data_IF_843624526931
#
_entry.id   IF_843624526931
#
_cell.length_a   1.000
_cell.length_b   1.000
_cell.length_c   1.000
_cell.angle_alpha   90.00
_cell.angle_beta   90.00
_cell.angle_gamma   90.00
#
_symmetry.space_group_name_H-M   'P 1'
#
loop_
_entity.id
_entity.type
_entity.pdbx_description
1 polymer ?
#
# COMPACT_ATOMS: atom_id res chain seq x y z
N UNK A 1 -1.41 -40.70 -5.54
CA UNK A 1 -1.81 -40.74 -4.16
C UNK A 1 -1.84 -39.25 -3.32
N UNK A 2 -2.68 -38.58 -3.18
CA UNK A 2 -3.00 -37.47 -1.71
C UNK A 2 -2.52 -38.66 -0.29
N UNK A 3 -1.56 -38.55 -0.15
CA UNK A 3 -1.08 -38.98 1.44
C UNK A 3 -1.14 -38.32 2.12
N UNK A 4 -1.45 -38.73 3.80
CA UNK A 4 -1.61 -38.07 5.13
C UNK A 4 0.15 -38.46 5.66
N UNK A 5 0.55 -37.35 5.33
CA UNK A 5 1.72 -37.59 6.72
C UNK A 5 1.49 -38.19 8.08
N UNK A 6 2.30 -38.99 8.93
CA UNK A 6 1.80 -40.19 9.92
C UNK A 6 2.36 -39.06 10.76
N UNK A 7 3.65 -38.51 10.74
CA UNK A 7 3.47 -37.51 11.97
C UNK A 7 3.01 -36.22 11.71
N UNK A 8 3.35 -35.23 11.34
CA UNK A 8 2.28 -34.27 10.74
C UNK A 8 1.15 -33.96 10.43
N UNK A 9 0.02 -34.58 10.48
CA UNK A 9 -1.08 -34.78 9.99
C UNK A 9 -1.66 -34.28 8.91
N UNK A 10 -0.40 -33.85 7.91
CA UNK A 10 -0.73 -33.23 7.02
C UNK A 10 -0.81 -33.51 5.36
N UNK A 11 -1.57 -33.06 4.74
CA UNK A 11 -2.52 -33.49 3.61
C UNK A 11 -1.02 -33.17 2.25
N UNK A 12 -0.53 -33.81 1.84
CA UNK A 12 0.27 -34.37 0.84
C UNK A 12 -0.10 -34.00 -0.24
N UNK A 13 -0.59 -32.91 -0.97
CA UNK A 13 -1.58 -33.43 -2.95
C UNK A 13 -0.44 -33.65 -3.53
N UNK A 14 -0.72 -34.86 -4.40
CA UNK A 14 0.00 -35.08 -5.41
C UNK A 14 -0.05 -33.79 -6.68
N UNK A 15 0.57 -32.68 -6.92
CA UNK A 15 0.32 -31.98 -7.60
C UNK A 15 0.14 -32.42 -9.34
N UNK A 16 -1.20 -33.10 -9.67
CA UNK A 16 -1.58 -33.90 -10.98
C UNK A 16 -1.53 -32.72 -12.25
N UNK A 17 -1.68 -31.53 -11.83
CA UNK A 17 -2.46 -30.78 -12.52
C UNK A 17 -1.10 -29.61 -13.13
N UNK A 18 -1.23 -30.19 -14.71
CA UNK A 18 0.03 -29.18 -15.08
C UNK A 18 0.27 -27.39 -15.03
N UNK A 19 -1.06 -26.85 -14.74
CA UNK A 19 -0.64 -25.28 -14.71
C UNK A 19 -1.04 -25.05 -13.12
N UNK A 20 -0.47 -26.15 -12.66
CA UNK A 20 -0.31 -25.73 -10.77
C UNK A 20 1.27 -26.29 -11.04
N UNK A 21 1.91 -25.51 -11.41
CA UNK A 21 3.55 -25.54 -11.79
C UNK A 21 3.82 -24.95 -10.38
N UNK A 22 5.23 -25.16 -9.39
CA UNK A 22 5.51 -24.68 -8.70
C UNK A 22 6.92 -23.63 -9.43
N UNK A 23 7.31 -23.64 -10.96
CA UNK A 23 7.84 -23.03 -11.95
C UNK A 23 7.77 -23.11 -13.43
N UNK A 24 7.10 -22.29 -13.85
CA UNK A 24 6.72 -21.21 -15.10
C UNK A 24 7.85 -20.41 -15.57
N UNK A 25 8.87 -21.01 -16.40
CA UNK A 25 9.99 -20.80 -17.71
C UNK A 25 9.61 -18.82 -18.16
N UNK A 26 8.11 -18.90 -18.54
CA UNK A 26 7.41 -18.10 -19.26
C UNK A 26 7.12 -17.28 -18.40
N UNK A 27 6.69 -17.44 -17.23
CA UNK A 27 5.79 -16.70 -16.22
C UNK A 27 7.22 -15.94 -15.42
N UNK A 28 8.64 -16.65 -15.14
CA UNK A 28 9.77 -16.11 -15.18
C UNK A 28 9.77 -14.91 -15.91
N UNK A 29 9.88 -15.44 -17.03
CA UNK A 29 10.55 -14.29 -18.28
C UNK A 29 9.66 -13.08 -18.70
N UNK A 30 8.15 -13.89 -18.09
CA UNK A 30 7.57 -12.48 -18.77
C UNK A 30 7.52 -11.22 -17.72
N UNK A 31 7.59 -11.59 -16.48
CA UNK A 31 7.15 -10.99 -15.12
C UNK A 31 8.66 -10.19 -14.33
N UNK A 32 9.77 -11.72 -14.51
CA UNK A 32 11.31 -11.15 -13.99
C UNK A 32 11.06 -10.71 -12.92
N UNK A 33 10.35 -12.16 -11.95
CA UNK A 33 9.79 -12.07 -10.57
C UNK A 33 10.11 -13.03 -9.95
N UNK A 34 10.54 -13.39 -8.85
CA UNK A 34 10.48 -15.07 -8.21
C UNK A 34 9.02 -15.82 -8.20
N UNK A 35 8.86 -16.55 -9.18
CA UNK A 35 7.82 -17.30 -8.55
C UNK A 35 7.78 -18.53 -7.78
N UNK A 36 6.81 -18.42 -6.81
CA UNK A 36 6.99 -19.95 -5.83
C UNK A 36 5.43 -20.19 -5.49
N UNK A 37 4.68 -21.01 -6.17
CA UNK A 37 3.20 -21.24 -5.87
C UNK A 37 3.14 -22.39 -4.84
N UNK A 38 2.86 -22.37 -3.73
CA UNK A 38 2.71 -23.41 -2.37
C UNK A 38 0.91 -23.63 -2.39
N UNK A 39 0.54 -24.65 -2.26
CA UNK A 39 -0.66 -24.78 -2.11
C UNK A 39 -0.67 -25.00 -0.11
N UNK A 40 -2.09 -24.89 0.60
CA UNK A 40 -1.67 -24.24 2.10
C UNK A 40 -2.98 -25.01 2.30
N UNK A 41 -2.45 -26.47 2.45
CA UNK A 41 -3.22 -27.19 3.37
C UNK A 41 -3.41 -28.03 4.71
N UNK A 42 -3.09 -27.43 5.44
CA UNK A 42 -3.05 -27.58 6.73
C UNK A 42 -2.81 -26.23 7.41
N UNK A 43 -3.12 -26.18 9.01
CA UNK A 43 -2.01 -25.16 9.90
C UNK A 43 -1.21 -25.07 9.77
N UNK A 44 0.08 -25.76 10.15
CA UNK A 44 1.27 -25.51 10.70
C UNK A 44 2.20 -24.96 9.03
N UNK A 45 1.69 -25.56 8.04
CA UNK A 45 2.27 -24.33 6.81
C UNK A 45 1.33 -23.21 6.67
N UNK A 46 0.01 -23.54 7.14
CA UNK A 46 0.17 -21.93 6.78
C UNK A 46 0.20 -20.82 7.89
N UNK A 47 0.49 -21.45 8.63
CA UNK A 47 1.15 -20.66 10.21
C UNK A 47 2.59 -20.25 9.90
N UNK A 48 3.21 -21.26 9.06
CA UNK A 48 4.61 -20.88 8.75
C UNK A 48 4.54 -19.97 7.81
N UNK A 49 3.85 -19.90 6.72
CA UNK A 49 3.79 -19.20 5.79
C UNK A 49 3.11 -17.48 5.75
N UNK A 50 2.28 -17.57 7.17
CA UNK A 50 1.76 -16.24 7.41
C UNK A 50 3.06 -15.52 8.17
N UNK A 51 3.90 -16.16 9.04
CA UNK A 51 5.40 -15.22 9.40
C UNK A 51 5.62 -14.98 8.09
N UNK A 52 6.38 -16.10 7.20
CA UNK A 52 6.98 -15.24 6.69
C UNK A 52 6.84 -14.23 5.83
N UNK A 53 5.81 -14.45 5.26
CA UNK A 53 4.97 -13.24 4.57
C UNK A 53 5.07 -11.77 5.27
N UNK A 54 4.22 -12.05 6.52
CA UNK A 54 4.39 -10.73 7.39
C UNK A 54 5.76 -10.23 7.54
N UNK A 55 6.71 -11.28 7.69
CA UNK A 55 8.80 -10.62 7.64
C UNK A 55 8.69 -10.05 6.33
N UNK A 56 8.24 -10.53 5.51
CA UNK A 56 8.95 -9.90 4.29
C UNK A 56 7.69 -8.37 3.77
N UNK A 57 6.71 -8.24 4.43
CA UNK A 57 5.81 -7.32 4.09
C UNK A 57 6.44 -6.12 5.15
N UNK A 58 6.61 -6.60 6.68
CA UNK A 58 7.50 -5.77 7.36
C UNK A 58 9.14 -5.23 7.71
N UNK A 59 9.47 -5.80 6.70
CA UNK A 59 11.13 -5.64 6.18
C UNK A 59 11.46 -3.91 5.91
N UNK A 60 11.52 -3.50 6.99
CA UNK A 60 11.59 -2.07 6.97
C UNK A 60 13.30 -1.92 5.83
N UNK A 61 12.43 -1.15 4.97
CA UNK A 61 13.67 -0.54 3.57
C UNK A 61 14.13 0.44 4.26
N UNK A 62 14.61 0.84 4.96
CA UNK A 62 15.82 1.47 5.55
C UNK A 62 16.29 1.06 6.82
N UNK A 63 17.65 0.52 6.93
CA UNK A 63 18.10 0.59 8.73
C UNK A 63 18.25 1.63 9.47
N UNK A 64 17.71 1.38 10.39
CA UNK A 64 17.30 2.50 11.53
C UNK A 64 18.85 3.45 11.94
N UNK A 65 20.12 2.79 11.89
CA UNK A 65 20.76 3.35 11.68
C UNK A 65 21.13 4.76 10.93
N UNK A 66 20.76 4.07 9.52
CA UNK A 66 20.94 4.70 8.21
C UNK A 66 19.97 5.92 8.34
N UNK A 67 18.37 5.84 8.79
CA UNK A 67 17.41 6.41 9.13
C UNK A 67 17.52 7.71 10.11
N UNK A 68 18.44 7.47 11.00
CA UNK A 68 18.98 8.29 12.38
C UNK A 68 20.00 9.00 11.71
N UNK A 69 21.02 8.70 11.34
CA UNK A 69 21.97 9.77 10.25
C UNK A 69 21.61 10.50 9.73
N UNK A 70 20.71 10.12 8.82
CA UNK A 70 20.32 10.46 7.90
C UNK A 70 19.52 12.30 8.43
N UNK A 71 18.20 11.81 9.54
CA UNK A 71 17.93 13.01 10.58
C UNK A 71 19.46 13.66 11.44
N UNK A 72 20.12 13.02 11.40
CA UNK A 72 21.63 14.21 12.58
C UNK A 72 22.05 15.10 11.53
N UNK A 73 22.09 14.54 9.97
CA UNK A 73 22.86 15.23 9.25
C UNK A 73 21.60 16.31 8.34
N UNK A 74 20.51 16.09 8.66
CA UNK A 74 19.38 17.27 8.32
C UNK A 74 19.56 17.88 9.40
N UNK A 75 19.89 17.68 10.59
CA UNK A 75 19.71 18.90 11.70
C UNK A 75 20.78 20.01 11.60
N UNK A 76 22.06 19.11 11.43
CA UNK A 76 23.45 19.53 11.40
C UNK A 76 23.10 20.56 10.18
N UNK A 77 22.77 20.11 9.22
CA UNK A 77 22.66 21.05 7.60
C UNK A 77 21.66 21.67 7.97
N UNK A 78 20.81 22.39 9.07
CA UNK A 78 19.62 22.63 8.86
C UNK A 78 20.07 23.83 10.27
N UNK A 79 20.96 23.49 11.24
CA UNK A 79 21.53 24.64 11.96
C UNK A 79 22.60 25.45 11.59
N UNK A 80 23.61 25.13 10.30
CA UNK A 80 24.66 25.63 9.61
C UNK A 80 23.77 26.91 8.51
N UNK A 81 22.73 26.23 7.98
CA UNK A 81 22.06 27.44 6.89
C UNK A 81 21.20 28.59 7.81
N UNK A 82 20.95 28.27 9.19
CA UNK A 82 20.26 29.67 10.03
C UNK A 82 20.97 29.84 11.34
N UNK A 83 22.10 29.42 10.92
CA UNK A 83 23.15 30.23 12.27
C UNK A 83 23.60 31.77 11.86
N UNK A 84 23.28 32.39 12.65
CA UNK A 84 23.05 33.82 12.49
C UNK A 84 22.04 34.38 11.89
N UNK A 85 21.10 34.05 11.49
CA UNK A 85 19.85 34.38 10.68
C UNK A 85 18.61 34.62 12.16
N UNK A 86 18.05 35.45 12.36
CA UNK A 86 16.79 35.46 12.97
C UNK A 86 15.65 35.17 12.38
N UNK A 87 15.08 33.84 11.86
CA UNK A 87 14.00 32.82 10.79
C UNK A 87 12.96 32.78 11.87
N UNK A 88 11.80 33.52 11.44
CA UNK A 88 10.18 32.87 11.95
C UNK A 88 10.86 31.66 12.15
N UNK A 89 10.22 31.07 13.38
CA UNK A 89 10.43 29.96 13.87
C UNK A 89 9.66 28.82 13.07
N UNK A 90 8.48 29.19 12.48
CA UNK A 90 8.07 28.49 11.52
C UNK A 90 8.72 28.31 10.28
N UNK A 91 9.35 29.40 9.61
CA UNK A 91 10.36 29.07 8.82
C UNK A 91 11.53 28.02 9.05
N UNK A 92 11.94 27.95 9.98
CA UNK A 92 13.00 27.08 10.34
C UNK A 92 12.37 26.09 10.53
N UNK A 93 11.47 25.63 10.97
CA UNK A 93 10.20 24.26 11.38
C UNK A 93 10.14 23.93 10.18
N UNK A 94 9.41 24.45 9.55
CA UNK A 94 9.32 23.46 7.78
C UNK A 94 10.86 23.54 7.29
N UNK A 95 11.68 23.99 6.83
CA UNK A 95 13.16 23.93 6.36
C UNK A 95 13.83 22.94 6.92
N UNK A 96 13.54 22.31 8.37
CA UNK A 96 13.95 21.42 9.04
C UNK A 96 13.55 19.79 8.55
N UNK A 97 12.30 19.64 8.47
CA UNK A 97 11.17 19.06 8.37
C UNK A 97 11.43 18.55 6.40
N UNK A 98 11.37 19.69 6.00
CA UNK A 98 11.35 19.06 3.70
C UNK A 98 13.50 18.59 4.25
N UNK A 99 14.13 19.27 4.62
CA UNK A 99 15.58 18.51 4.60
C UNK A 99 15.27 17.36 5.19
N UNK A 100 14.91 16.68 6.71
CA UNK A 100 14.64 15.31 6.65
C UNK A 100 14.03 14.39 5.82
N UNK A 101 13.03 15.18 5.52
CA UNK A 101 12.52 14.17 4.61
C UNK A 101 13.39 13.31 3.28
N UNK A 102 14.00 14.61 2.69
CA UNK A 102 14.63 14.52 1.41
C UNK A 102 15.90 14.13 1.82
N UNK A 103 16.80 13.97 3.04
CA UNK A 103 17.73 13.01 3.22
C UNK A 103 17.42 11.61 3.66
N UNK A 104 16.13 11.50 4.21
CA UNK A 104 15.26 9.78 4.20
C UNK A 104 15.23 9.56 2.74
N UNK A 105 14.52 10.31 1.96
CA UNK A 105 14.07 9.70 0.89
C UNK A 105 15.78 9.48 -0.07
N UNK A 106 16.08 9.96 -0.07
CA UNK A 106 17.65 10.08 -0.81
C UNK A 106 18.91 8.84 -0.34
N UNK A 107 18.54 8.18 0.73
CA UNK A 107 18.83 6.82 1.62
C UNK A 107 18.06 5.94 1.23
N UNK A 108 16.88 5.87 0.71
CA UNK A 108 16.17 4.89 0.40
C UNK A 108 16.04 4.12 -0.59
N UNK A 109 16.55 2.75 -0.71
CA UNK A 109 17.01 1.89 -2.18
C UNK A 109 15.82 1.83 -2.70
N UNK A 110 15.77 1.87 -3.87
CA UNK A 110 14.05 1.40 -4.79
C UNK A 110 14.62 0.33 -5.24
N UNK A 111 13.86 -0.59 -5.14
CA UNK A 111 14.14 -2.30 -6.29
C UNK A 111 14.47 -1.87 -7.43
N UNK A 112 14.94 -2.88 -8.27
CA UNK A 112 15.67 -2.66 -9.91
C UNK A 112 14.27 -2.80 -10.66
N UNK A 113 13.39 -3.73 -10.46
CA UNK A 113 12.00 -4.23 -10.83
C UNK A 113 10.98 -2.62 -10.97
N UNK A 114 11.11 -2.19 -9.56
CA UNK A 114 9.95 -0.47 -9.86
C UNK A 114 10.61 0.57 -10.31
N UNK A 115 11.85 0.55 -10.37
CA UNK A 115 12.85 1.70 -11.34
C UNK A 115 12.70 0.86 -12.71
N UNK A 116 12.79 -0.10 -13.78
CA UNK A 116 12.07 -0.36 -14.70
C UNK A 116 11.17 -0.04 -14.98
N UNK A 117 9.78 -0.66 -14.07
CA UNK A 117 8.64 -0.61 -14.49
C UNK A 117 8.37 1.48 -14.85
N UNK A 118 8.94 2.28 -14.23
CA UNK A 118 8.81 3.49 -14.59
C UNK A 118 9.76 3.51 -15.73
N UNK A 119 10.76 3.18 -15.79
CA UNK A 119 12.03 3.64 -17.50
C UNK A 119 11.22 2.95 -18.79
N UNK A 120 10.36 1.85 -18.28
CA UNK A 120 9.50 0.92 -19.78
C UNK A 120 8.27 1.85 -19.60
N UNK A 121 7.56 2.70 -18.83
CA UNK A 121 6.91 3.35 -18.95
C UNK A 121 4.98 2.91 -18.25
N UNK A 122 5.37 1.24 -17.72
CA UNK A 122 4.83 0.45 -17.04
C UNK A 122 3.66 1.33 -15.65
N UNK A 123 4.87 1.90 -15.24
CA UNK A 123 4.14 2.35 -13.62
C UNK A 123 4.34 1.83 -12.64
N UNK A 124 3.90 2.16 -11.32
CA UNK A 124 3.54 1.77 -10.11
C UNK A 124 2.15 0.86 -9.95
N UNK A 125 1.23 1.10 -11.06
CA UNK A 125 -0.15 0.62 -10.33
C UNK A 125 -0.69 -0.53 -11.32
N UNK A 126 -1.61 -0.64 -11.38
CA UNK A 126 -2.67 -1.74 -12.33
C UNK A 126 -4.19 -1.48 -11.64
N UNK A 127 -4.26 -0.52 -12.99
CA UNK A 127 -6.04 0.11 -12.45
C UNK A 127 -7.11 -0.47 -13.85
N UNK A 128 -7.90 -1.01 -14.02
CA UNK A 128 -8.68 -1.22 -14.49
C UNK A 128 -9.79 0.15 -15.18
N UNK A 129 -9.90 1.01 -14.12
CA UNK A 129 -10.35 2.13 -14.61
C UNK A 129 -9.84 3.24 -14.71
N UNK A 130 -9.87 4.67 -15.33
CA UNK A 130 -9.63 5.57 -15.39
C UNK A 130 -9.99 6.38 -14.02
N UNK A 131 -9.06 7.28 -13.47
CA UNK A 131 -9.49 7.95 -12.45
C UNK A 131 -9.51 9.46 -12.91
N UNK A 132 -9.72 10.26 -11.98
CA UNK A 132 -9.83 11.98 -12.39
C UNK A 132 -9.32 12.57 -11.47
N UNK A 133 -8.32 13.37 -11.55
CA UNK A 133 -7.50 13.81 -10.25
C UNK A 133 -8.59 15.08 -9.83
N UNK A 134 -8.54 14.67 -8.71
CA UNK A 134 -9.19 15.64 -7.38
C UNK A 134 -8.51 16.68 -7.15
N UNK A 135 -8.43 18.30 -6.98
CA UNK A 135 -7.47 19.03 -6.46
C UNK A 135 -8.34 19.69 -5.00
N UNK A 136 -7.40 18.76 -4.18
CA UNK A 136 -7.56 18.54 -2.49
C UNK A 136 -7.96 20.06 -2.32
N UNK A 137 -7.23 20.83 -2.36
CA UNK A 137 -7.51 22.81 -2.05
C UNK A 137 -9.45 22.69 -2.17
N UNK A 138 -9.55 22.45 -3.58
CA UNK A 138 -10.70 22.81 -4.19
C UNK A 138 -12.05 21.92 -3.23
N UNK A 139 -11.98 20.84 -3.19
CA UNK A 139 -12.42 20.17 -2.42
C UNK A 139 -12.58 20.33 -0.72
N UNK A 140 -11.01 20.73 -0.30
CA UNK A 140 -11.12 21.28 1.34
C UNK A 140 -12.45 22.72 1.25
N UNK A 141 -12.20 23.30 0.43
CA UNK A 141 -12.73 24.62 0.34
C UNK A 141 -14.43 24.20 0.24
N UNK A 142 -14.64 23.47 -1.00
CA UNK A 142 -16.17 22.63 -0.49
C UNK A 142 -16.71 22.58 0.61
N UNK A 143 -15.48 21.22 1.42
CA UNK A 143 -16.12 20.96 2.57
C UNK A 143 -16.54 22.14 3.07
N UNK A 144 -15.55 23.17 3.81
CA UNK A 144 -15.73 23.80 4.45
C UNK A 144 -16.47 25.07 4.34
N UNK A 145 -16.94 25.17 2.98
CA UNK A 145 -18.09 26.59 2.69
C UNK A 145 -19.53 25.37 3.09
N UNK A 146 -19.68 24.47 3.31
CA UNK A 146 -20.64 23.05 3.28
C UNK A 146 -20.93 22.94 4.64
N UNK A 147 -20.78 23.42 5.73
CA UNK A 147 -20.98 22.83 6.66
C UNK A 147 -21.82 21.57 7.89
N UNK A 148 -23.07 21.82 6.64
CA UNK A 148 -24.15 21.28 6.74
C UNK A 148 -23.88 19.96 6.83
N UNK A 149 -23.39 19.20 5.91
CA UNK A 149 -23.12 17.94 5.45
C UNK A 149 -22.04 16.76 6.48
N UNK A 150 -21.46 17.58 7.09
CA UNK A 150 -20.75 17.33 8.04
C UNK A 150 -21.22 17.35 10.02
N UNK A 151 -22.45 16.24 9.85
CA UNK A 151 -22.91 15.85 11.05
C UNK A 151 -21.91 16.10 12.03
N UNK A 152 -22.25 17.21 13.39
CA UNK A 152 -21.92 17.13 14.51
C UNK A 152 -22.59 16.05 15.42
N UNK A 153 -21.77 15.04 15.06
CA UNK A 153 -22.05 13.51 15.76
C UNK A 153 -21.96 14.49 17.70
N UNK A 154 -23.00 15.51 18.25
CA UNK A 154 -23.46 15.82 19.57
C UNK A 154 -23.78 14.63 19.73
N UNK A 155 -23.74 13.43 20.48
CA UNK A 155 -24.65 12.43 20.97
C UNK A 155 -25.27 13.24 22.04
N UNK A 156 -26.58 12.47 21.49
CA UNK A 156 -27.96 12.36 22.68
C UNK A 156 -29.25 12.41 21.62
N UNK A 157 -30.26 11.41 21.79
CA UNK A 157 -30.96 10.93 21.03
C UNK A 157 -31.73 10.14 20.16
N UNK A 158 -32.39 9.06 19.80
CA UNK A 158 -32.82 8.78 18.70
C UNK A 158 -33.87 9.09 17.52
N UNK A 159 -33.64 8.26 16.46
CA UNK A 159 -34.92 8.14 15.86
C UNK A 159 -35.00 8.11 14.60
N UNK A 160 -34.69 7.52 13.56
CA UNK A 160 -35.21 7.23 11.85
C UNK A 160 -36.01 8.59 11.52
N UNK A 161 -34.72 9.24 10.55
CA UNK A 161 -35.80 10.34 9.61
C UNK A 161 -34.66 9.28 8.60
N UNK A 162 -35.30 9.03 7.65
CA UNK A 162 -34.85 8.81 5.98
C UNK A 162 -34.39 10.09 5.62
N UNK A 163 -33.56 10.72 5.00
CA UNK A 163 -32.95 12.08 4.34
C UNK A 163 -33.29 11.71 3.06
N UNK A 164 -34.37 11.96 2.62
CA UNK A 164 -34.39 12.06 1.21
C UNK A 164 -33.53 13.42 0.59
N UNK A 165 -32.20 12.39 0.38
CA UNK A 165 -31.70 13.52 -0.81
C UNK A 165 -31.74 13.25 -2.22
N UNK A 166 -33.15 14.68 -2.20
CA UNK A 166 -33.30 14.70 -3.77
C UNK A 166 -31.92 16.14 -4.54
N UNK A 167 -31.41 14.78 -5.20
CA UNK A 167 -30.31 15.29 -5.86
C UNK A 167 -30.20 15.29 -7.99
N UNK A 168 -29.82 16.80 -8.30
CA UNK A 168 -30.53 16.91 -9.48
C UNK A 168 -29.75 15.86 -10.09
N UNK A 169 -30.51 15.14 -11.12
CA UNK A 169 -29.92 13.89 -11.87
C UNK A 169 -29.14 14.20 -13.05
N UNK A 170 -28.55 15.41 -13.43
CA UNK A 170 -27.70 16.49 -14.25
C UNK A 170 -26.20 16.34 -13.43
N UNK A 171 -26.29 16.30 -12.21
CA UNK A 171 -25.07 15.83 -10.80
C UNK A 171 -24.39 14.66 -10.82
N UNK A 172 -24.99 13.73 -11.12
CA UNK A 172 -24.69 11.92 -10.88
C UNK A 172 -23.52 11.77 -11.60
N UNK A 173 -22.35 12.05 -11.00
CA UNK A 173 -21.17 11.35 -11.36
C UNK A 173 -21.65 9.71 -11.00
N UNK A 174 -21.24 9.03 -12.40
CA UNK A 174 -21.47 7.61 -12.53
C UNK A 174 -21.41 6.71 -11.29
N UNK A 175 -22.22 6.80 -10.45
CA UNK A 175 -22.15 5.38 -9.41
C UNK A 175 -21.84 4.13 -9.61
N UNK A 176 -20.45 3.48 -9.97
CA UNK A 176 -20.19 2.22 -10.02
C UNK A 176 -20.20 0.99 -9.11
N UNK A 177 -21.39 0.60 -8.86
CA UNK A 177 -21.67 -0.30 -8.13
C UNK A 177 -20.89 -1.22 -8.43
N UNK A 178 -20.04 -1.67 -8.05
CA UNK A 178 -19.18 -3.26 -7.94
C UNK A 178 -19.69 -4.16 -6.95
N UNK A 179 -20.57 -5.04 -7.66
CA UNK A 179 -21.07 -6.31 -7.01
C UNK A 179 -19.80 -7.56 -6.68
N UNK A 180 -19.89 -7.67 -5.30
CA UNK A 180 -18.71 -8.70 -5.16
C UNK A 180 -19.51 -10.39 -5.57
N UNK A 181 -18.40 -10.99 -6.16
CA UNK A 181 -18.71 -12.12 -6.65
C UNK A 181 -17.92 -12.84 -6.03
N UNK A 182 -17.80 -14.00 -5.32
CA UNK A 182 -17.14 -14.43 -4.66
C UNK A 182 -16.50 -15.54 -5.33
N UNK A 183 -15.38 -15.41 -6.12
CA UNK A 183 -14.41 -16.38 -6.88
C UNK A 183 -13.19 -16.99 -5.33
N UNK A 184 -12.87 -18.43 -5.66
CA UNK A 184 -12.24 -18.75 -4.12
C UNK A 184 -10.31 -18.44 -4.82
N UNK A 185 -10.10 -17.76 -4.16
CA UNK A 185 -8.74 -16.89 -4.22
C UNK A 185 -7.23 -17.78 -3.98
N UNK A 186 -6.81 -18.39 -4.80
CA UNK A 186 -5.57 -18.38 -4.71
C UNK A 186 -4.69 -17.45 -4.35
N UNK A 187 -3.99 -17.97 -3.06
CA UNK A 187 -3.05 -16.77 -2.97
C UNK A 187 -1.92 -16.31 -3.68
N UNK A 188 -1.70 -15.70 -5.03
CA UNK A 188 -0.19 -16.00 -6.00
C UNK A 188 0.74 -15.26 -5.03
N UNK A 189 1.65 -15.45 -4.21
CA UNK A 189 2.55 -14.37 -3.66
C UNK A 189 3.96 -14.48 -5.02
N UNK A 190 3.63 -12.99 -5.56
CA UNK A 190 3.97 -12.26 -6.40
C UNK A 190 5.38 -11.67 -5.32
N UNK A 191 6.81 -12.74 -5.69
CA UNK A 191 7.84 -12.13 -5.08
C UNK A 191 8.50 -11.30 -5.80
N UNK A 192 8.64 -9.65 -5.71
CA UNK A 192 9.31 -9.15 -6.45
C UNK A 192 10.82 -8.93 -5.75
#
# INVERSE_FOLDING_TARGET
MTDLDPETQSILLKRLHPWINNFNDLILFLFCCNMDIKFIGSGEPAKALVYYVTDYITKSQLPTHVGLAAVLYAIWQNDVKFEGLVGSSLAVNRSLFTKTINTIMARQEVSHTQVMSYLVGGGDYYCSHSFWSLKWQNFDRWITASPNIVGTHTDNTPVDTEIDVNIDPNQLFPLLMITYRRRKVALILVTC
#
